data_IF_310680577576
#
_entry.id   IF_310680577576
#
_cell.length_a   1.000
_cell.length_b   1.000
_cell.length_c   1.000
_cell.angle_alpha   90.00
_cell.angle_beta   90.00
_cell.angle_gamma   90.00
#
_symmetry.space_group_name_H-M   'P 1'
#
loop_
_entity.id
_entity.type
_entity.pdbx_description
1 polymer ?
#
# COMPACT_ATOMS: atom_id res chain seq x y z
N UNK A 1 17.35 28.78 -62.34
CA UNK A 1 17.77 27.54 -61.61
C UNK A 1 17.15 27.73 -59.83
N UNK A 2 16.59 27.21 -59.85
CA UNK A 2 16.69 27.20 -58.26
C UNK A 2 15.91 27.81 -57.18
N UNK A 3 14.60 28.10 -56.66
CA UNK A 3 14.52 28.98 -55.29
C UNK A 3 14.41 27.22 -54.18
N UNK A 4 15.40 27.75 -53.35
CA UNK A 4 15.15 26.69 -52.19
C UNK A 4 14.49 26.89 -51.25
N UNK A 5 13.52 26.27 -50.97
CA UNK A 5 12.93 26.19 -49.72
C UNK A 5 13.16 25.31 -48.62
N UNK A 6 13.43 26.32 -47.18
CA UNK A 6 14.24 25.68 -46.25
C UNK A 6 13.13 25.17 -45.10
N UNK A 7 12.77 23.72 -45.76
CA UNK A 7 11.81 23.02 -44.30
C UNK A 7 12.88 23.20 -43.20
N UNK A 8 12.38 23.48 -42.02
CA UNK A 8 12.71 23.38 -40.65
C UNK A 8 12.05 22.37 -40.02
N UNK A 9 12.39 21.31 -39.48
CA UNK A 9 11.69 20.48 -39.01
C UNK A 9 11.78 20.79 -37.78
N UNK A 10 10.40 20.66 -37.11
CA UNK A 10 10.67 21.34 -35.72
C UNK A 10 10.42 19.74 -35.03
N UNK A 11 11.38 19.27 -34.53
CA UNK A 11 11.37 17.78 -33.06
C UNK A 11 10.86 18.19 -32.25
N UNK A 12 9.62 17.76 -32.37
CA UNK A 12 8.70 18.25 -30.65
C UNK A 12 9.38 17.11 -29.91
N UNK A 13 9.84 16.56 -29.09
CA UNK A 13 10.53 15.67 -27.73
C UNK A 13 9.24 16.06 -26.80
N UNK A 14 8.67 15.04 -27.67
CA UNK A 14 7.51 14.49 -26.55
C UNK A 14 8.57 13.63 -24.90
N UNK A 15 8.74 14.81 -24.18
CA UNK A 15 9.33 14.05 -23.17
C UNK A 15 8.63 13.18 -22.28
N UNK A 16 8.88 12.11 -22.35
CA UNK A 16 8.33 10.34 -22.13
C UNK A 16 8.42 10.93 -20.53
N UNK A 17 7.13 11.48 -19.68
CA UNK A 17 7.27 11.89 -18.23
C UNK A 17 6.84 10.18 -17.29
N UNK A 18 7.21 8.97 -18.30
CA UNK A 18 6.75 7.52 -17.72
C UNK A 18 7.99 7.34 -16.76
N UNK A 19 9.26 7.96 -16.41
CA UNK A 19 10.13 7.59 -15.39
C UNK A 19 9.29 8.22 -13.94
N UNK A 20 8.99 9.49 -14.00
CA UNK A 20 8.19 9.64 -13.04
C UNK A 20 6.99 9.45 -12.22
N UNK A 21 5.94 8.45 -13.08
CA UNK A 21 5.06 7.84 -12.53
C UNK A 21 5.41 6.51 -11.43
N UNK A 22 5.01 7.36 -10.37
CA UNK A 22 5.67 6.18 -9.07
C UNK A 22 4.20 5.99 -7.69
N UNK A 23 3.13 6.31 -8.59
CA UNK A 23 1.77 6.15 -8.14
C UNK A 23 1.20 4.85 -9.12
N UNK A 24 1.07 4.33 -8.49
CA UNK A 24 0.37 2.96 -9.18
C UNK A 24 -1.64 2.79 -8.76
N UNK A 25 -1.77 3.38 -7.47
CA UNK A 25 -2.95 4.00 -6.84
C UNK A 25 -3.00 5.34 -6.86
N UNK A 26 -3.88 5.90 -6.69
CA UNK A 26 -4.77 7.21 -6.03
C UNK A 26 -6.14 7.80 -5.89
N UNK A 27 -6.29 8.44 -4.86
CA UNK A 27 -8.18 8.13 -4.95
C UNK A 27 -8.93 6.68 -4.79
N UNK A 28 -10.28 7.20 -5.01
CA UNK A 28 -11.10 5.77 -5.03
C UNK A 28 -12.01 6.16 -6.55
N UNK A 29 -12.46 4.95 -6.93
CA UNK A 29 -12.81 4.98 -8.13
C UNK A 29 -14.05 3.99 -8.15
N UNK A 30 -14.14 3.35 -7.10
CA UNK A 30 -15.18 2.65 -7.21
C UNK A 30 -15.60 1.55 -5.85
N UNK A 31 -16.06 0.10 -5.95
CA UNK A 31 -16.61 -0.22 -4.19
C UNK A 31 -15.71 -1.51 -4.21
N UNK A 32 -16.04 -1.59 -3.40
CA UNK A 32 -15.96 -3.63 -3.32
C UNK A 32 -17.12 -4.63 -3.26
N UNK A 33 -17.85 -5.24 -4.01
CA UNK A 33 -19.01 -5.66 -3.31
C UNK A 33 -19.36 -6.10 -2.17
N UNK A 34 -18.75 -6.89 -2.18
CA UNK A 34 -18.69 -7.68 -0.86
C UNK A 34 -18.26 -6.78 0.71
N UNK A 35 -17.70 -6.00 0.39
CA UNK A 35 -17.26 -5.38 1.64
C UNK A 35 -17.78 -4.06 1.73
N UNK A 36 -17.82 -3.59 0.99
CA UNK A 36 -18.58 -1.92 0.58
C UNK A 36 -17.67 -0.85 0.55
N UNK A 37 -16.40 -1.65 0.79
CA UNK A 37 -15.55 -0.39 0.56
C UNK A 37 -14.48 -0.42 -0.19
N UNK A 38 -14.51 1.55 -0.08
CA UNK A 38 -13.70 1.93 -1.12
C UNK A 38 -12.53 1.51 -2.36
N UNK A 39 -12.91 0.81 -3.11
CA UNK A 39 -11.40 0.56 -4.21
C UNK A 39 -11.09 1.65 -4.72
N UNK A 40 -9.65 1.93 -4.50
CA UNK A 40 -8.60 2.84 -5.14
C UNK A 40 -8.50 2.58 -6.93
N UNK A 41 -8.16 3.86 -7.38
CA UNK A 41 -8.05 3.90 -8.75
C UNK A 41 -6.93 3.08 -8.82
N UNK A 42 -7.04 2.54 -10.27
CA UNK A 42 -5.25 2.11 -11.05
C UNK A 42 -5.29 3.18 -11.60
N UNK A 43 -3.76 3.59 -11.56
CA UNK A 43 -3.01 4.97 -12.02
C UNK A 43 -1.85 4.55 -12.45
N UNK A 44 -1.12 6.05 -13.29
CA UNK A 44 0.14 5.78 -13.28
C UNK A 44 0.34 7.50 -13.00
N UNK A 45 0.78 8.00 -12.30
CA UNK A 45 0.72 9.05 -12.21
C UNK A 45 2.21 9.69 -11.19
N UNK A 46 2.71 11.22 -10.76
CA UNK A 46 3.52 11.75 -9.75
C UNK A 46 2.51 11.55 -8.70
N UNK A 47 3.32 11.13 -7.18
CA UNK A 47 2.98 11.68 -6.21
C UNK A 47 2.94 12.96 -6.14
N UNK A 48 1.31 13.60 -5.13
CA UNK A 48 0.90 14.47 -4.98
C UNK A 48 0.74 15.11 -3.57
N UNK A 49 1.54 16.44 -2.77
CA UNK A 49 1.24 17.17 -1.76
C UNK A 49 -0.15 17.01 -1.08
N UNK A 50 0.11 16.38 0.11
CA UNK A 50 -0.89 16.59 1.20
C UNK A 50 -0.76 16.99 2.12
N UNK A 51 -1.98 17.76 2.76
CA UNK A 51 -2.27 18.68 4.25
C UNK A 51 -1.32 17.57 4.70
N UNK A 52 -0.31 18.58 5.61
CA UNK A 52 0.50 17.87 6.92
C UNK A 52 0.00 16.92 8.32
N UNK A 53 -0.80 17.48 8.55
CA UNK A 53 -1.59 17.12 9.96
C UNK A 53 -2.16 15.54 9.19
N UNK A 54 -3.17 15.49 7.96
CA UNK A 54 -3.49 14.75 8.09
C UNK A 54 -2.56 13.00 7.03
N UNK A 55 -1.83 13.39 6.44
CA UNK A 55 -0.87 12.55 6.12
C UNK A 55 0.62 11.94 7.53
N UNK A 56 0.90 12.70 8.63
CA UNK A 56 1.26 12.73 9.59
C UNK A 56 0.53 11.37 10.61
N UNK A 57 -0.90 11.87 10.93
CA UNK A 57 -1.67 11.34 11.46
C UNK A 57 -1.78 9.64 10.75
N UNK A 58 -1.99 9.61 9.51
CA UNK A 58 -2.25 8.58 8.53
C UNK A 58 -1.10 7.86 8.63
N UNK A 59 -0.12 8.03 8.47
CA UNK A 59 1.03 7.74 7.75
C UNK A 59 2.62 7.93 8.12
N UNK A 60 2.93 8.28 9.42
CA UNK A 60 4.37 9.16 10.39
C UNK A 60 5.48 8.64 9.44
N UNK A 61 5.57 7.76 9.26
CA UNK A 61 6.49 7.08 8.17
C UNK A 61 6.62 7.87 6.95
N UNK A 62 5.91 8.30 6.61
CA UNK A 62 5.69 9.31 5.05
C UNK A 62 6.48 10.83 5.64
N UNK A 63 7.35 10.89 6.60
CA UNK A 63 7.75 12.71 6.62
C UNK A 63 8.96 12.69 5.98
N UNK A 64 9.90 13.81 5.82
CA UNK A 64 11.17 13.78 5.22
C UNK A 64 11.99 13.83 7.13
N UNK A 65 13.48 14.15 6.77
CA UNK A 65 13.85 14.17 8.04
C UNK A 65 14.02 15.41 8.46
N UNK A 66 12.95 16.35 8.19
CA UNK A 66 12.73 17.43 9.36
C UNK A 66 11.14 17.45 9.66
N UNK A 67 10.86 16.09 9.49
CA UNK A 67 9.42 15.44 10.19
C UNK A 67 8.10 16.51 9.55
N UNK A 68 8.67 16.98 7.96
CA UNK A 68 7.34 17.46 7.55
C UNK A 68 6.97 16.53 6.16
N UNK A 69 5.03 16.23 5.92
CA UNK A 69 5.46 15.52 4.97
C UNK A 69 6.13 15.44 3.48
N UNK A 70 6.02 14.24 2.95
CA UNK A 70 6.90 13.62 1.36
C UNK A 70 5.34 13.99 1.04
N UNK A 71 5.73 14.21 -1.06
CA UNK A 71 4.87 14.01 -1.52
C UNK A 71 3.85 12.33 -1.42
N UNK A 72 2.80 12.00 -1.62
CA UNK A 72 2.05 10.92 -1.33
C UNK A 72 1.47 10.34 -2.65
N UNK A 73 1.44 8.77 -2.57
CA UNK A 73 0.20 8.54 -3.68
C UNK A 73 -0.85 8.20 -2.95
N UNK A 74 -1.83 8.90 -2.19
CA UNK A 74 -3.03 8.82 -1.43
C UNK A 74 -3.59 10.01 -1.27
N UNK A 75 -4.76 10.54 -1.62
CA UNK A 75 -5.24 11.93 -1.13
C UNK A 75 -5.82 12.02 0.21
N UNK A 76 -6.03 12.72 0.63
CA UNK A 76 -6.73 13.18 2.32
C UNK A 76 -7.93 12.57 2.43
N UNK A 77 -8.85 12.12 1.88
CA UNK A 77 -9.76 11.19 2.08
C UNK A 77 -9.25 9.64 1.98
N UNK A 78 -8.39 9.01 1.65
CA UNK A 78 -7.38 8.09 1.95
C UNK A 78 -6.71 7.67 3.13
N UNK A 79 -5.59 8.80 3.37
CA UNK A 79 -5.03 8.97 4.73
C UNK A 79 -6.33 9.26 6.09
N UNK A 80 -7.69 9.64 5.83
CA UNK A 80 -8.69 9.62 6.55
C UNK A 80 -9.06 8.34 7.33
N UNK A 81 -9.65 7.24 5.92
CA UNK A 81 -9.80 6.16 6.06
C UNK A 81 -9.06 5.22 6.64
N UNK A 82 -7.34 5.33 6.49
CA UNK A 82 -6.09 4.21 7.08
C UNK A 82 -6.47 4.71 8.79
N UNK A 83 -6.51 5.88 9.00
CA UNK A 83 -6.58 6.25 10.46
C UNK A 83 -7.60 5.74 11.33
N UNK A 84 -9.05 5.65 10.34
CA UNK A 84 -9.95 5.13 10.89
C UNK A 84 -9.71 3.49 11.22
N UNK A 85 -9.50 2.48 9.57
CA UNK A 85 -8.69 1.45 10.26
C UNK A 85 -7.96 0.91 11.14
N UNK A 86 -7.45 1.60 11.60
CA UNK A 86 -6.49 1.59 12.66
C UNK A 86 -6.94 1.97 13.92
N UNK A 87 -8.09 2.37 14.29
CA UNK A 87 -8.22 2.56 15.61
C UNK A 87 -8.96 0.74 15.50
N UNK A 88 -9.46 0.11 15.00
CA UNK A 88 -9.77 -0.98 15.33
C UNK A 88 -8.76 -2.29 15.58
N UNK A 89 -8.07 -2.04 15.41
CA UNK A 89 -6.84 -2.26 16.12
C UNK A 89 -6.26 -1.72 17.46
N UNK A 90 -6.39 -0.61 18.02
CA UNK A 90 -6.19 -0.50 18.56
C UNK A 90 -7.75 -0.17 19.89
N UNK A 91 -8.82 -0.86 19.36
CA UNK A 91 -9.92 -1.57 20.06
C UNK A 91 -9.69 -2.88 20.16
N UNK A 92 -8.87 -3.73 19.86
CA UNK A 92 -8.91 -4.77 19.99
C UNK A 92 -7.69 -4.78 21.21
N UNK A 93 -6.82 -3.82 21.31
CA UNK A 93 -5.61 -3.49 22.74
C UNK A 93 -4.17 -3.49 22.11
N UNK A 94 -4.40 -3.24 20.76
CA UNK A 94 -2.63 -3.36 20.31
C UNK A 94 -2.56 -1.57 20.34
N UNK A 95 -1.63 -1.36 21.44
CA UNK A 95 -0.84 -0.30 21.86
C UNK A 95 -0.03 0.91 20.60
N UNK A 96 -1.05 2.26 20.48
CA UNK A 96 -0.43 2.78 19.22
C UNK A 96 1.03 3.23 19.05
N UNK A 97 1.44 3.22 20.36
CA UNK A 97 3.27 3.26 20.57
C UNK A 97 3.76 2.20 19.82
N UNK A 98 3.06 0.97 20.36
CA UNK A 98 3.98 0.06 20.56
C UNK A 98 4.63 -0.46 19.50
N UNK A 99 5.66 -1.60 18.91
CA UNK A 99 6.33 -1.89 17.69
C UNK A 99 5.37 -2.40 16.26
N UNK A 100 4.23 -3.59 17.29
CA UNK A 100 3.70 -3.72 16.20
C UNK A 100 2.59 -2.67 15.56
N UNK A 101 2.33 -2.33 16.61
CA UNK A 101 1.58 -1.10 15.55
C UNK A 101 2.11 -0.24 14.31
N UNK A 102 3.81 0.29 15.11
CA UNK A 102 3.93 1.19 14.12
C UNK A 102 4.81 0.51 12.88
N UNK A 103 5.16 -0.92 12.88
CA UNK A 103 5.11 -1.61 11.73
C UNK A 103 4.13 -1.98 11.02
N UNK A 104 3.03 -2.33 11.38
CA UNK A 104 1.84 -2.47 10.79
C UNK A 104 1.26 -1.12 9.75
N UNK A 105 1.59 -0.24 10.41
CA UNK A 105 1.18 1.12 10.11
C UNK A 105 1.93 1.40 8.76
N UNK A 106 3.24 1.06 8.86
CA UNK A 106 4.43 1.31 7.92
C UNK A 106 4.36 0.41 6.71
N UNK A 107 3.80 -1.07 6.93
CA UNK A 107 3.50 -1.98 5.68
C UNK A 107 2.31 -1.32 4.88
N UNK A 108 1.39 -0.81 5.57
CA UNK A 108 0.08 -0.65 4.82
C UNK A 108 0.25 0.48 4.34
N UNK A 109 1.00 2.05 5.26
CA UNK A 109 1.08 3.27 4.56
C UNK A 109 1.89 3.20 3.39
N UNK A 110 3.07 2.33 3.21
CA UNK A 110 4.08 2.22 1.91
C UNK A 110 3.37 1.83 1.16
N UNK A 111 2.42 0.26 1.42
CA UNK A 111 1.38 -0.02 0.39
C UNK A 111 0.83 0.74 -0.37
N UNK A 112 0.43 1.66 0.06
CA UNK A 112 -0.67 2.32 -0.52
C UNK A 112 -0.65 4.18 -0.67
N UNK A 113 0.07 4.49 0.07
CA UNK A 113 0.76 6.34 0.28
C UNK A 113 1.84 6.80 -0.44
N UNK A 114 3.09 5.52 -0.18
CA UNK A 114 4.56 6.19 -0.08
C UNK A 114 4.52 6.75 -1.61
N UNK A 115 5.44 7.63 -1.88
CA UNK A 115 6.13 8.51 -3.05
C UNK A 115 6.66 7.44 -4.26
N UNK A 116 7.07 5.96 -3.46
CA UNK A 116 8.32 5.41 -4.18
C UNK A 116 6.96 4.08 -4.50
N UNK A 117 5.67 3.80 -4.71
CA UNK A 117 4.75 2.94 -4.88
C UNK A 117 5.14 1.59 -5.57
N UNK A 118 5.19 2.40 -6.92
CA UNK A 118 5.44 1.71 -8.01
C UNK A 118 6.91 1.02 -8.10
N UNK A 119 8.12 1.31 -7.04
CA UNK A 119 8.75 0.48 -6.77
C UNK A 119 8.79 -0.98 -6.28
N UNK A 120 7.72 -1.25 -5.58
CA UNK A 120 7.46 -2.19 -4.56
C UNK A 120 6.47 -2.85 -5.08
N UNK A 121 5.07 -2.18 -5.69
CA UNK A 121 3.78 -2.39 -5.22
C UNK A 121 3.55 -2.44 -6.98
N UNK A 122 2.37 -3.60 -7.55
CA UNK A 122 2.03 -3.60 -8.97
C UNK A 122 0.54 -3.50 -8.83
N UNK A 123 -0.12 -3.51 -9.84
CA UNK A 123 -1.48 -3.85 -10.08
C UNK A 123 -1.33 -4.80 -10.74
N UNK A 124 -2.54 -5.71 -10.46
CA UNK A 124 -2.21 -7.40 -11.11
C UNK A 124 -4.30 -7.63 -11.10
N UNK A 125 -4.68 -6.48 -11.02
CA UNK A 125 -6.26 -6.83 -11.48
C UNK A 125 -6.98 -5.63 -10.93
N UNK A 126 -7.90 -5.42 -12.14
CA UNK A 126 -8.65 -4.47 -12.12
C UNK A 126 -10.17 -4.34 -12.39
N UNK A 127 -11.01 -3.92 -12.29
CA UNK A 127 -12.32 -3.67 -12.68
C UNK A 127 -12.76 -2.40 -12.98
N UNK A 128 -13.78 -1.96 -13.61
CA UNK A 128 -14.18 -0.92 -14.39
C UNK A 128 -15.91 -0.51 -14.30
N UNK A 129 -16.52 0.11 -13.47
CA UNK A 129 -17.92 0.50 -13.34
C UNK A 129 -18.07 1.35 -14.34
N UNK A 130 -19.18 1.93 -14.05
CA UNK A 130 -20.36 3.29 -14.92
C UNK A 130 -19.59 4.09 -15.46
N UNK A 131 -18.50 4.76 -14.08
CA UNK A 131 -17.15 5.45 -14.19
C UNK A 131 -16.34 6.01 -15.28
N UNK A 132 -15.98 4.71 -15.73
CA UNK A 132 -15.04 4.56 -17.03
C UNK A 132 -13.59 4.40 -16.13
N UNK A 133 -13.02 4.86 -14.94
CA UNK A 133 -11.95 4.88 -14.23
C UNK A 133 -11.80 3.40 -13.85
N UNK A 134 -10.61 2.75 -14.11
CA UNK A 134 -10.09 1.16 -13.86
C UNK A 134 -9.96 1.39 -12.31
N UNK A 135 -10.95 0.67 -11.31
CA UNK A 135 -10.56 0.57 -10.13
C UNK A 135 -9.56 -0.64 -9.92
N UNK A 136 -8.40 -0.51 -9.01
CA UNK A 136 -7.76 -1.45 -8.69
C UNK A 136 -8.22 -2.72 -7.52
N UNK A 137 -8.17 -3.75 -7.66
CA UNK A 137 -9.25 -5.32 -7.07
C UNK A 137 -7.93 -6.05 -6.92
N UNK A 138 -7.03 -6.15 -7.27
CA UNK A 138 -5.51 -6.74 -7.14
C UNK A 138 -4.42 -6.16 -6.96
N UNK A 139 -3.84 -6.40 -6.22
CA UNK A 139 -2.35 -5.88 -6.20
C UNK A 139 -0.92 -6.59 -5.70
N UNK A 140 -0.29 -6.71 -6.38
CA UNK A 140 1.76 -7.46 -5.79
C UNK A 140 2.12 -6.58 -4.74
N UNK A 141 2.06 -7.12 -3.87
CA UNK A 141 3.57 -6.41 -3.17
C UNK A 141 4.72 -6.98 -2.14
N UNK A 142 5.64 -6.60 -3.35
CA UNK A 142 7.22 -7.33 -3.01
C UNK A 142 7.58 -6.89 -1.55
N UNK A 143 8.21 -7.64 -0.82
CA UNK A 143 8.33 -7.17 0.93
C UNK A 143 9.21 -7.89 1.02
N UNK A 144 10.59 -7.29 1.72
CA UNK A 144 11.46 -7.70 2.16
C UNK A 144 11.38 -8.67 3.34
N UNK A 145 11.72 -9.98 3.35
CA UNK A 145 12.12 -11.29 4.09
C UNK A 145 11.76 -10.67 5.61
N UNK A 146 13.25 -10.07 5.94
CA UNK A 146 13.48 -9.63 7.22
C UNK A 146 12.15 -8.64 8.02
N UNK A 147 12.37 -7.66 7.21
CA UNK A 147 11.16 -6.46 7.03
C UNK A 147 9.76 -7.21 7.91
N UNK A 148 9.21 -8.42 6.90
CA UNK A 148 8.24 -9.11 7.06
C UNK A 148 7.74 -9.90 8.53
N UNK A 149 9.07 -10.74 8.83
CA UNK A 149 9.44 -11.44 10.08
C UNK A 149 9.42 -9.97 11.15
N UNK A 150 9.84 -9.19 10.86
CA UNK A 150 9.78 -8.31 12.01
C UNK A 150 8.70 -7.33 12.14
N UNK A 151 7.21 -7.42 11.15
CA UNK A 151 6.67 -6.91 11.26
C UNK A 151 5.51 -8.05 12.50
N UNK A 152 5.48 -9.61 11.86
CA UNK A 152 5.12 -10.35 12.52
C UNK A 152 5.77 -10.34 14.15
N UNK A 153 7.00 -10.48 14.05
CA UNK A 153 7.35 -10.56 15.22
C UNK A 153 7.04 -9.79 16.50
N UNK A 154 7.15 -8.74 15.68
CA UNK A 154 6.13 -7.51 17.13
C UNK A 154 4.74 -7.77 17.52
N UNK A 155 3.92 -8.42 16.84
CA UNK A 155 2.50 -8.14 16.96
C UNK A 155 2.38 -9.99 17.04
N UNK A 156 3.10 -11.01 17.25
CA UNK A 156 2.52 -12.47 17.63
C UNK A 156 2.17 -12.88 18.75
N UNK A 157 2.95 -12.07 19.91
CA UNK A 157 2.86 -12.38 21.02
C UNK A 157 1.73 -10.86 21.68
N UNK A 158 1.46 -10.36 21.38
CA UNK A 158 0.60 -8.74 21.50
C UNK A 158 -1.12 -9.68 22.09
N UNK A 159 -1.43 -9.05 23.17
CA UNK A 159 -2.51 -9.67 23.77
C UNK A 159 -3.92 -8.69 23.44
N UNK A 160 -5.08 -8.90 23.23
CA UNK A 160 -6.35 -8.56 23.10
C UNK A 160 -6.41 -7.89 24.67
N UNK A 161 -7.04 -6.63 24.65
CA UNK A 161 -7.63 -6.08 25.98
C UNK A 161 -8.85 -6.56 26.87
N UNK A 162 -9.62 -7.60 25.66
CA UNK A 162 -10.95 -8.14 25.47
C UNK A 162 -10.37 -9.75 25.91
N UNK A 163 -10.17 -10.15 27.64
CA UNK A 163 -9.92 -11.57 27.51
C UNK A 163 -8.57 -12.28 27.15
N UNK A 164 -7.37 -11.26 26.87
CA UNK A 164 -5.86 -11.78 27.06
C UNK A 164 -5.95 -12.58 25.93
N UNK A 165 -6.62 -12.69 24.66
CA UNK A 165 -6.63 -13.51 23.30
C UNK A 165 -5.52 -12.99 22.89
N UNK A 166 -4.52 -13.62 22.26
CA UNK A 166 -3.71 -13.20 21.22
C UNK A 166 -3.90 -12.69 19.99
N UNK A 167 -3.64 -11.81 19.62
CA UNK A 167 -4.50 -11.07 18.15
C UNK A 167 -3.89 -11.92 17.20
N UNK A 168 -3.24 -12.69 16.45
CA UNK A 168 -2.93 -13.45 16.24
C UNK A 168 -4.10 -14.18 15.36
N UNK A 169 -5.18 -14.62 16.50
CA UNK A 169 -6.34 -15.40 16.30
C UNK A 169 -7.22 -14.59 15.73
N UNK A 170 -7.28 -13.47 15.51
CA UNK A 170 -8.02 -12.40 14.85
C UNK A 170 -6.87 -12.17 13.31
N UNK A 171 -5.78 -12.06 13.66
CA UNK A 171 -4.71 -11.09 12.28
C UNK A 171 -4.81 -12.60 11.40
N UNK A 172 -5.05 -13.99 11.45
CA UNK A 172 -4.23 -15.08 10.95
C UNK A 172 -4.77 -15.74 10.00
N UNK A 173 -5.71 -15.12 9.68
CA UNK A 173 -7.32 -15.74 8.94
C UNK A 173 -7.68 -17.52 9.36
N UNK A 174 -7.77 -18.64 8.64
CA UNK A 174 -8.39 -19.84 8.70
C UNK A 174 -7.08 -20.40 9.48
N UNK A 175 -5.96 -20.12 9.48
CA UNK A 175 -4.80 -20.60 10.26
C UNK A 175 -5.08 -20.51 11.62
N UNK A 176 -5.76 -19.63 12.03
CA UNK A 176 -5.80 -19.55 13.18
C UNK A 176 -4.25 -18.82 13.90
N UNK A 177 -4.22 -19.02 15.58
CA UNK A 177 -3.12 -18.53 16.15
C UNK A 177 -1.67 -19.42 16.13
N UNK A 178 -1.67 -20.57 16.71
CA UNK A 178 -0.95 -21.91 17.01
C UNK A 178 -0.06 -22.28 15.47
N UNK A 179 -0.66 -22.07 14.18
CA UNK A 179 -0.13 -22.39 12.58
C UNK A 179 -0.06 -20.76 12.10
N UNK A 180 0.50 -19.67 12.52
CA UNK A 180 0.73 -18.38 12.15
C UNK A 180 2.33 -18.29 12.28
N UNK A 181 2.18 -17.78 10.96
CA UNK A 181 3.47 -17.13 10.13
C UNK A 181 3.84 -15.94 9.30
N UNK A 182 4.57 -15.56 9.03
CA UNK A 182 4.97 -14.06 8.60
C UNK A 182 4.42 -14.02 7.47
N UNK A 183 4.36 -15.19 6.63
CA UNK A 183 3.65 -15.15 5.00
C UNK A 183 2.06 -15.65 5.36
N UNK A 184 1.94 -16.34 6.33
CA UNK A 184 0.17 -16.52 7.05
C UNK A 184 -0.39 -15.14 7.44
N UNK A 185 0.33 -14.79 7.93
CA UNK A 185 -0.08 -13.32 8.91
C UNK A 185 -0.25 -12.31 7.46
N UNK A 186 0.54 -11.73 6.40
CA UNK A 186 0.37 -11.31 5.65
C UNK A 186 -0.52 -11.55 4.65
N UNK A 187 -0.45 -12.70 4.46
CA UNK A 187 -1.95 -13.67 3.43
C UNK A 187 -3.33 -12.74 3.88
N UNK A 188 -3.38 -12.74 5.47
CA UNK A 188 -4.71 -12.42 6.02
C UNK A 188 -4.95 -10.86 5.71
N UNK A 189 -3.71 -10.20 6.21
CA UNK A 189 -3.93 -8.44 5.77
C UNK A 189 -4.17 -8.02 4.45
N UNK A 190 -4.26 -9.25 3.59
CA UNK A 190 -3.88 -8.79 1.95
C UNK A 190 -5.21 -9.19 1.92
N UNK A 191 -5.83 -10.43 2.51
CA UNK A 191 -7.28 -11.05 1.63
C UNK A 191 -8.54 -10.09 2.42
N UNK A 192 -9.39 -9.99 0.94
CA UNK A 192 -10.81 -9.44 1.00
C UNK A 192 -11.60 -10.14 1.78
N UNK A 193 -12.67 -9.12 1.95
CA UNK A 193 -13.95 -10.14 2.95
C UNK A 193 -14.39 -11.70 2.32
N UNK A 194 -14.41 -11.58 0.90
CA UNK A 194 -14.86 -13.24 0.90
C UNK A 194 -13.77 -14.05 0.78
N UNK A 195 -12.13 -13.84 1.23
CA UNK A 195 -11.23 -14.73 1.83
C UNK A 195 -11.13 -14.58 3.01
N UNK A 196 -12.42 -13.79 4.11
CA UNK A 196 -12.00 -13.79 5.16
C UNK A 196 -11.49 -12.79 6.05
N UNK A 197 -10.66 -11.92 5.11
CA UNK A 197 -9.81 -10.85 5.61
C UNK A 197 -10.65 -9.63 5.61
N UNK A 198 -10.22 -8.23 5.45
CA UNK A 198 -10.66 -6.67 5.75
C UNK A 198 -9.70 -5.94 5.02
N UNK A 199 -8.92 -6.50 3.75
CA UNK A 199 -8.37 -5.71 2.98
C UNK A 199 -9.45 -5.35 1.85
N UNK A 200 -9.51 -3.69 1.43
CA UNK A 200 -10.42 -3.31 0.56
C UNK A 200 -10.61 -3.83 -0.88
N UNK A 201 -8.72 -4.71 -1.41
CA UNK A 201 -8.36 -4.73 -2.86
C UNK A 201 -7.71 -6.38 -2.13
N UNK A 202 -7.35 -7.29 -2.80
CA UNK A 202 -6.73 -7.85 -2.69
C UNK A 202 -5.05 -7.71 -2.56
N UNK A 203 -4.37 -7.90 -1.91
CA UNK A 203 -2.91 -7.78 -2.01
C UNK A 203 -1.96 -8.59 -1.47
N UNK A 204 -1.65 -9.33 -2.53
CA UNK A 204 -0.41 -10.58 -2.29
C UNK A 204 1.01 -10.08 -2.12
N UNK A 205 0.81 -10.35 -1.18
CA UNK A 205 2.34 -10.04 -0.09
C UNK A 205 3.73 -10.96 -1.05
N UNK A 206 4.37 -10.49 -1.60
CA UNK A 206 5.26 -11.45 -1.66
C UNK A 206 7.08 -11.10 -1.05
N UNK A 207 7.18 -12.48 0.17
CA UNK A 207 8.09 -12.08 0.23
C UNK A 207 9.70 -12.78 -0.19
N UNK A 208 10.48 -11.55 -0.33
CA UNK A 208 11.65 -12.18 -0.82
C UNK A 208 12.77 -10.94 -0.68
N UNK A 209 13.99 -11.86 -0.59
CA UNK A 209 15.34 -10.85 -0.55
C UNK A 209 16.05 -10.61 -1.87
N UNK A 210 15.13 -10.57 -3.01
CA UNK A 210 16.03 -10.27 -4.09
C UNK A 210 14.59 -9.86 -5.29
N UNK A 211 15.08 -8.89 -6.35
CA UNK A 211 14.14 -8.49 -7.09
C UNK A 211 13.22 -9.22 -7.73
N UNK A 212 11.71 -9.64 -8.04
CA UNK A 212 10.84 -9.96 -8.61
C UNK A 212 9.84 -9.32 -10.15
N UNK A 213 9.84 -9.72 -10.78
CA UNK A 213 8.56 -9.49 -11.80
C UNK A 213 7.46 -9.70 -12.48
N UNK A 214 6.39 -9.03 -12.03
CA UNK A 214 4.80 -8.49 -12.19
C UNK A 214 4.55 -8.12 -13.50
N UNK A 215 3.80 -8.72 -14.14
CA UNK A 215 3.70 -8.25 -15.56
C UNK A 215 4.35 -7.58 -15.90
N UNK A 216 5.83 -8.20 -16.07
CA UNK A 216 6.66 -6.67 -16.70
C UNK A 216 7.01 -5.88 -16.27
N UNK A 217 6.94 -4.89 -14.75
CA UNK A 217 7.10 -4.54 -13.85
C UNK A 217 8.11 -5.32 -12.82
N UNK A 218 9.61 -4.70 -12.81
CA UNK A 218 10.12 -5.33 -11.82
C UNK A 218 10.00 -4.19 -10.44
N UNK A 219 9.64 -5.22 -9.56
CA UNK A 219 9.38 -5.30 -8.14
C UNK A 219 10.84 -5.14 -7.29
N UNK A 220 11.15 -3.89 -6.44
CA UNK A 220 12.57 -4.42 -5.45
C UNK A 220 11.95 -4.43 -3.99
N UNK A 221 12.21 -5.69 -3.64
CA UNK A 221 11.31 -5.45 -2.38
C UNK A 221 11.45 -4.52 -1.27
N UNK A 222 10.34 -3.76 -0.66
CA UNK A 222 10.08 -2.71 0.38
C UNK A 222 10.96 -3.14 1.51
N UNK A 223 11.93 -2.60 2.05
CA UNK A 223 12.99 -2.81 3.16
C UNK A 223 13.56 -1.49 3.75
N UNK A 224 12.44 -0.65 4.58
CA UNK A 224 12.78 0.22 5.43
C UNK A 224 13.96 0.05 6.43
N UNK A 225 14.62 1.45 7.31
CA UNK A 225 15.48 1.40 8.06
C UNK A 225 14.22 0.99 9.12
N UNK A 226 14.74 -0.04 10.02
CA UNK A 226 13.94 -0.42 10.96
C UNK A 226 13.66 0.43 12.01
N UNK A 227 11.95 0.85 12.61
CA UNK A 227 11.54 2.12 13.67
C UNK A 227 12.00 1.34 14.87
#
# INVERSE_FOLDING_TARGET
>A
MSNGWLFTVALSVALVSSALAQCVTYGYCGTDPDSGKPLPCSVKQVPVSIESEVLKGACPALTDSSGKPVPACCDAKQAKVFVSEYKSLITLGVGKDSKCFKNFQNLVCQAFCSPKQSEFVAINGTSTGEGGKPSATEAVYAVHKRFADEVYAACKDVRTWVFGIKLMRYMCGKHGNSNCSPERFLEFVGSIYSEGGYSPLKIRHVLTESPITVGGQKLEPFNPKLL
#
